data_IF_423524859257
#
_entry.id   IF_423524859257
#
_cell.length_a   1.000
_cell.length_b   1.000
_cell.length_c   1.000
_cell.angle_alpha   90.00
_cell.angle_beta   90.00
_cell.angle_gamma   90.00
#
_symmetry.space_group_name_H-M   'P 1'
#
loop_
_entity.id
_entity.type
_entity.pdbx_description
1 polymer ?
#
# COMPACT_ATOMS: atom_id res chain seq x y z
N UNK A 1 15.97 -8.91 -0.36
CA UNK A 1 15.15 -7.87 -0.53
C UNK A 1 14.38 -7.95 -1.85
N UNK A 2 13.14 -6.91 -0.95
CA UNK A 2 11.54 -7.17 -1.49
C UNK A 2 11.47 -6.10 -2.52
N UNK A 3 11.09 -6.44 -3.53
CA UNK A 3 10.97 -5.29 -4.82
C UNK A 3 10.17 -4.05 -4.18
N UNK A 4 10.02 -2.99 -4.51
CA UNK A 4 9.29 -1.72 -4.52
C UNK A 4 7.93 -2.19 -5.67
N UNK A 5 6.78 -2.44 -5.20
CA UNK A 5 5.86 -2.57 -6.21
C UNK A 5 4.64 -1.33 -6.69
N UNK A 6 5.04 -1.30 -7.79
CA UNK A 6 4.29 0.14 -8.63
C UNK A 6 3.50 -0.97 -9.69
N UNK A 7 2.15 0.76 -9.63
CA UNK A 7 1.31 -0.01 -10.89
C UNK A 7 0.54 1.56 -11.42
N UNK A 8 0.44 1.29 -12.50
CA UNK A 8 -0.15 2.31 -13.51
C UNK A 8 -2.00 2.53 -13.39
N UNK A 9 -2.27 3.38 -12.40
CA UNK A 9 -3.78 4.15 -12.05
C UNK A 9 -3.79 5.29 -13.78
N UNK A 10 -5.19 4.57 -14.52
CA UNK A 10 -5.84 5.09 -15.70
C UNK A 10 -5.74 6.96 -15.72
N UNK A 11 -6.37 7.66 -14.49
CA UNK A 11 -6.06 8.82 -14.25
C UNK A 11 -5.26 9.21 -13.43
N UNK A 12 -4.71 8.90 -12.37
CA UNK A 12 -3.65 9.55 -12.16
C UNK A 12 -2.15 8.88 -11.64
N UNK A 13 -2.03 8.12 -13.11
CA UNK A 13 -1.03 7.40 -13.36
C UNK A 13 0.39 6.41 -12.42
N UNK A 14 1.45 7.18 -11.99
CA UNK A 14 1.57 5.88 -11.06
C UNK A 14 1.30 5.91 -9.57
N UNK A 15 1.17 4.95 -9.44
CA UNK A 15 0.77 4.59 -7.83
C UNK A 15 2.10 3.30 -7.35
N UNK A 16 2.53 3.47 -6.15
CA UNK A 16 3.20 2.81 -5.04
C UNK A 16 2.80 1.72 -4.14
N UNK A 17 3.23 0.70 -4.09
CA UNK A 17 2.20 0.13 -3.15
C UNK A 17 2.84 0.22 -1.14
N UNK A 18 2.10 0.75 -0.50
CA UNK A 18 2.36 1.42 0.90
C UNK A 18 1.92 -0.19 1.93
N UNK A 19 1.20 -1.18 1.74
CA UNK A 19 0.64 -1.49 2.56
C UNK A 19 -0.03 -2.98 2.11
N UNK A 20 0.57 -4.44 2.02
CA UNK A 20 -0.81 -5.47 2.00
C UNK A 20 -1.56 -5.01 2.68
N UNK A 21 -2.55 -6.08 2.16
CA UNK A 21 -4.08 -6.10 2.99
C UNK A 21 -4.08 -7.52 2.92
N UNK A 22 -5.18 -8.01 3.66
CA UNK A 22 -6.02 -9.52 3.94
C UNK A 22 -6.20 -9.95 2.60
N UNK A 23 -6.56 -11.16 1.79
CA UNK A 23 -7.80 -11.53 0.17
C UNK A 23 -7.31 -11.03 -0.82
N UNK A 24 -5.66 -10.51 -0.71
CA UNK A 24 -5.46 -10.31 -2.18
C UNK A 24 -5.27 -8.77 -2.84
N UNK A 25 -5.94 -7.74 -1.51
CA UNK A 25 -5.95 -6.84 -1.70
C UNK A 25 -4.27 -6.14 -1.28
N UNK A 26 -4.08 -4.89 -1.76
CA UNK A 26 -3.07 -3.74 -1.45
C UNK A 26 -3.32 -2.87 -1.48
N UNK A 27 -2.85 -1.88 -0.62
CA UNK A 27 -2.72 -0.24 -0.62
C UNK A 27 -1.78 0.48 -1.17
N UNK A 28 -2.07 1.73 -2.27
CA UNK A 28 -1.69 2.16 -3.18
C UNK A 28 -2.06 3.60 -2.90
N UNK A 29 -0.48 4.15 -2.99
CA UNK A 29 -0.78 5.85 -2.77
C UNK A 29 0.01 6.32 -4.22
N UNK A 30 -0.84 7.71 -4.55
CA UNK A 30 -0.12 8.26 -5.64
C UNK A 30 0.98 9.10 -5.71
N UNK A 31 2.24 8.53 -6.57
CA UNK A 31 3.26 8.65 -6.15
C UNK A 31 3.33 10.80 -6.86
N UNK A 32 2.57 10.85 -8.01
CA UNK A 32 2.62 12.44 -8.35
C UNK A 32 1.06 13.22 -8.26
N UNK A 33 0.15 12.74 -7.42
CA UNK A 33 -0.39 13.75 -7.12
C UNK A 33 -0.82 14.15 -5.63
N UNK A 34 -1.55 15.15 -5.07
CA UNK A 34 -2.11 15.12 -3.72
C UNK A 34 -2.38 13.70 -3.32
N UNK A 35 -1.40 13.56 -2.13
CA UNK A 35 -1.82 11.81 -1.51
C UNK A 35 -3.18 11.50 -1.89
N UNK A 36 -3.35 10.95 -2.57
CA UNK A 36 -4.55 9.57 -2.81
C UNK A 36 -4.00 7.98 -2.46
N UNK A 37 -5.20 7.68 -1.75
CA UNK A 37 -4.91 6.31 -1.25
C UNK A 37 -5.75 5.36 -2.30
N UNK A 38 -5.82 3.82 -2.24
CA UNK A 38 -6.39 2.86 -2.94
C UNK A 38 -6.41 1.42 -2.68
N UNK A 39 -7.36 1.06 -2.61
CA UNK A 39 -7.00 -0.34 -2.08
C UNK A 39 -7.17 -0.63 -3.57
N UNK A 40 -6.61 -1.86 -3.84
CA UNK A 40 -6.11 -2.05 -5.17
C UNK A 40 -6.49 -4.14 -4.85
N UNK A 41 -7.42 -4.30 -6.16
CA UNK A 41 -7.36 -5.39 -6.22
C UNK A 41 -7.32 -6.05 -7.67
N UNK A 42 -6.41 -6.86 -7.85
CA UNK A 42 -5.90 -7.64 -9.50
C UNK A 42 -6.73 -8.94 -9.39
N UNK A 43 -7.72 -8.84 -9.86
CA UNK A 43 -8.47 -10.06 -10.46
C UNK A 43 -8.53 -10.53 -11.97
N UNK A 44 -8.07 -11.54 -12.23
CA UNK A 44 -7.74 -12.53 -13.76
C UNK A 44 -6.55 -11.68 -14.41
N UNK A 45 -7.36 -10.27 -14.85
CA UNK A 45 -6.61 -9.54 -16.21
C UNK A 45 -7.38 -8.02 -15.51
N UNK A 46 -8.28 -7.82 -14.84
CA UNK A 46 -8.77 -6.85 -14.27
C UNK A 46 -7.62 -6.26 -13.01
N UNK A 47 -8.01 -5.22 -13.20
CA UNK A 47 -7.57 -4.11 -11.63
C UNK A 47 -8.59 -3.23 -11.32
N UNK A 48 -8.96 -3.47 -9.73
CA UNK A 48 -10.10 -2.65 -9.48
C UNK A 48 -9.34 -1.54 -8.51
N UNK A 49 -9.76 -0.13 -8.47
CA UNK A 49 -9.34 0.42 -7.88
C UNK A 49 -10.27 1.07 -6.98
N UNK A 50 -10.53 0.88 -5.90
CA UNK A 50 -11.49 1.52 -4.92
C UNK A 50 -10.46 3.18 -4.03
N UNK A 51 -11.32 4.07 -3.70
CA UNK A 51 -10.59 5.01 -3.20
C UNK A 51 -10.92 4.83 -1.50
N UNK A 52 -9.88 4.98 -0.86
CA UNK A 52 -9.53 5.20 0.41
C UNK A 52 -9.79 6.43 1.31
N UNK A 53 -10.08 6.61 2.43
CA UNK A 53 -9.60 7.79 3.18
C UNK A 53 -8.28 7.76 3.74
N UNK A 54 -7.44 8.78 4.29
CA UNK A 54 -6.15 8.73 4.74
C UNK A 54 -6.29 8.16 6.20
N UNK A 55 -7.06 7.65 6.42
CA UNK A 55 -7.16 7.41 8.07
C UNK A 55 -7.26 6.05 8.28
N UNK A 56 -8.23 4.95 7.05
CA UNK A 56 -7.95 3.80 7.03
C UNK A 56 -6.96 3.11 6.22
N UNK A 57 -6.51 4.19 5.43
CA UNK A 57 -4.97 3.48 4.63
C UNK A 57 -3.66 3.33 5.88
N UNK A 58 -3.97 4.61 6.63
CA UNK A 58 -2.92 4.51 7.63
C UNK A 58 -2.98 3.56 8.91
N UNK A 59 -4.22 3.45 8.99
CA UNK A 59 -4.68 2.12 10.38
C UNK A 59 -4.40 0.87 9.63
N UNK A 60 -4.80 0.61 8.04
CA UNK A 60 -4.54 -0.49 7.94
C UNK A 60 -2.48 -0.86 7.80
N UNK A 61 -2.12 0.05 7.38
CA UNK A 61 -0.13 -0.02 7.34
C UNK A 61 0.36 -0.05 8.59
N UNK A 62 -0.42 0.37 9.47
CA UNK A 62 -0.01 0.15 11.20
C UNK A 62 -0.62 -0.96 11.18
N UNK A 63 -1.37 -1.86 11.05
CA UNK A 63 -1.48 -3.08 11.33
C UNK A 63 -0.80 -4.35 10.72
N UNK A 64 -0.61 -3.90 9.37
CA UNK A 64 0.93 -4.79 8.90
C UNK A 64 1.84 -4.62 9.50
N UNK A 65 2.23 -3.50 9.85
CA UNK A 65 3.87 -2.87 10.95
C UNK A 65 3.35 -4.23 11.92
N UNK A 66 2.55 -3.78 12.71
CA UNK A 66 2.20 -5.23 14.09
C UNK A 66 2.24 -6.51 13.74
N UNK A 67 1.51 -7.01 12.53
CA UNK A 67 1.83 -8.13 11.91
C UNK A 67 2.94 -8.44 11.88
N UNK A 68 3.83 -7.78 11.22
CA UNK A 68 5.42 -7.95 10.72
C UNK A 68 5.91 -8.19 11.57
N UNK A 69 6.06 -7.02 12.77
CA UNK A 69 6.59 -6.99 14.40
C UNK A 69 6.73 -8.52 14.96
N UNK A 70 5.58 -8.70 15.08
CA UNK A 70 4.97 -10.20 15.72
C UNK A 70 5.25 -11.42 15.23
N UNK A 71 5.39 -11.21 13.89
CA UNK A 71 6.11 -12.88 12.97
C UNK A 71 7.68 -12.46 12.74
N UNK A 72 8.19 -11.45 13.70
CA UNK A 72 9.62 -11.22 12.99
C UNK A 72 10.18 -11.07 11.78
N UNK A 73 9.11 -10.86 10.39
CA UNK A 73 8.93 -10.41 9.48
C UNK A 73 10.53 -9.47 8.38
N UNK A 74 11.61 -10.38 8.01
CA UNK A 74 11.88 -9.92 7.09
C UNK A 74 11.95 -9.01 6.46
N UNK A 75 10.78 -8.55 6.27
CA UNK A 75 10.33 -7.30 4.97
C UNK A 75 9.90 -6.02 6.26
N UNK A 76 9.92 -6.01 7.39
CA UNK A 76 9.71 -5.28 8.63
C UNK A 76 10.09 -3.97 8.57
N UNK A 77 11.71 -3.93 8.17
CA UNK A 77 12.20 -2.65 7.63
C UNK A 77 11.63 -2.16 6.92
N UNK A 78 11.44 -2.94 5.84
CA UNK A 78 10.28 -2.20 4.12
C UNK A 78 9.23 -1.63 4.49
N UNK A 79 8.63 -1.85 5.58
CA UNK A 79 7.10 -1.31 5.96
C UNK A 79 7.23 0.02 6.83
N UNK A 80 8.38 -0.55 7.34
CA UNK A 80 8.65 0.84 8.31
C UNK A 80 8.76 2.26 7.87
N UNK A 81 10.04 2.11 7.07
CA UNK A 81 10.39 2.91 5.68
C UNK A 81 8.85 3.35 4.86
N UNK A 82 8.27 2.59 4.61
CA UNK A 82 7.23 2.62 3.85
C UNK A 82 5.90 3.72 4.34
N UNK A 83 5.74 2.99 6.15
CA UNK A 83 5.05 3.96 6.52
C UNK A 83 5.32 5.17 7.07
N UNK A 84 6.74 5.64 7.08
CA UNK A 84 7.56 6.91 7.82
C UNK A 84 7.09 7.50 6.65
N UNK A 85 7.92 7.44 5.17
CA UNK A 85 7.62 7.98 3.97
C UNK A 85 5.74 8.96 3.59
N UNK A 86 4.93 7.43 3.64
CA UNK A 86 3.72 7.89 3.20
C UNK A 86 2.87 8.63 4.52
N UNK A 87 3.04 8.55 5.66
CA UNK A 87 1.97 8.74 6.55
C UNK A 87 2.76 10.11 7.42
N UNK A 88 4.55 10.11 7.84
CA UNK A 88 4.60 11.23 8.62
C UNK A 88 5.71 11.91 7.79
#
# INVERSE_FOLDING_TARGET
MSSERYLNHPTFGMLYQVSPENDGRDIYATLYAQKMFFLVEVRQREVFFEVIPYLDARNQAELNLQKARRKGSEELSKWDNLFTQTFL
#
